data_IF_960949333394
#
_entry.id   IF_960949333394
#
_cell.length_a   1.000
_cell.length_b   1.000
_cell.length_c   1.000
_cell.angle_alpha   90.00
_cell.angle_beta   90.00
_cell.angle_gamma   90.00
#
_symmetry.space_group_name_H-M   'P 1'
#
loop_
_entity.id
_entity.type
_entity.pdbx_description
1 polymer ?
#
# COMPACT_ATOMS: atom_id res chain seq x y z
N UNK A 1 25.29 -23.74 36.30
CA UNK A 1 23.87 -23.48 35.41
C UNK A 1 23.14 -22.84 35.31
N UNK A 2 22.82 -21.91 36.44
CA UNK A 2 22.27 -20.99 36.56
C UNK A 2 22.62 -19.54 35.73
N UNK A 3 24.06 -19.31 35.83
CA UNK A 3 23.94 -18.17 34.54
C UNK A 3 23.73 -18.41 33.10
N UNK A 4 24.15 -19.13 32.73
CA UNK A 4 23.65 -19.67 31.01
C UNK A 4 21.90 -19.38 30.56
N UNK A 5 21.19 -19.50 31.81
CA UNK A 5 19.32 -19.37 31.55
C UNK A 5 19.72 -18.21 31.02
N UNK A 6 19.94 -17.31 32.23
CA UNK A 6 19.78 -15.86 31.82
C UNK A 6 20.36 -14.71 30.76
N UNK A 7 21.69 -15.45 30.26
CA UNK A 7 22.19 -14.84 29.24
C UNK A 7 21.50 -15.22 28.02
N UNK A 8 20.94 -16.73 27.45
CA UNK A 8 20.01 -16.58 26.59
C UNK A 8 18.56 -15.99 26.75
N UNK A 9 18.00 -15.91 27.59
CA UNK A 9 16.77 -15.01 27.98
C UNK A 9 16.94 -13.32 27.42
N UNK A 10 18.13 -13.02 27.76
CA UNK A 10 18.31 -11.62 27.50
C UNK A 10 19.03 -11.18 25.99
N UNK A 11 19.59 -12.35 25.33
CA UNK A 11 19.24 -12.26 24.00
C UNK A 11 18.45 -12.42 23.19
N UNK A 12 17.54 -13.13 23.90
CA UNK A 12 16.06 -13.21 22.30
C UNK A 12 15.03 -12.14 22.95
N UNK A 13 15.10 -11.22 24.36
CA UNK A 13 14.72 -10.06 24.49
C UNK A 13 15.42 -8.83 23.16
N UNK A 14 16.77 -8.93 22.56
CA UNK A 14 17.00 -8.20 21.85
C UNK A 14 16.52 -7.76 20.85
N UNK A 15 16.31 -9.24 20.49
CA UNK A 15 16.18 -9.78 19.21
C UNK A 15 14.60 -9.21 18.58
N UNK A 16 13.67 -9.03 19.61
CA UNK A 16 12.67 -8.43 19.23
C UNK A 16 12.53 -6.72 19.52
N UNK A 17 13.75 -6.24 19.90
CA UNK A 17 13.52 -5.00 19.82
C UNK A 17 13.88 -4.14 18.57
N UNK A 18 14.48 -5.01 17.79
CA UNK A 18 15.12 -4.77 16.49
C UNK A 18 13.95 -4.77 15.30
N UNK A 19 12.91 -5.24 15.44
CA UNK A 19 11.41 -5.31 14.81
C UNK A 19 10.88 -4.03 14.02
N UNK A 20 10.95 -2.71 15.19
CA UNK A 20 10.40 -1.79 15.03
C UNK A 20 10.96 -0.93 14.46
N UNK A 21 12.11 -0.91 14.19
CA UNK A 21 13.36 0.20 13.91
C UNK A 21 13.33 0.29 12.18
N UNK A 22 12.92 -1.03 11.78
CA UNK A 22 13.43 -0.94 10.22
C UNK A 22 12.71 0.54 9.51
N UNK A 23 11.90 0.83 9.48
CA UNK A 23 11.34 1.94 8.68
C UNK A 23 11.94 3.39 8.64
N UNK A 24 12.92 3.76 9.68
CA UNK A 24 13.49 4.82 10.14
C UNK A 24 14.50 5.53 8.87
N UNK A 25 14.08 6.16 8.01
CA UNK A 25 15.08 6.21 6.57
C UNK A 25 15.49 7.43 6.17
N UNK A 26 16.73 7.98 6.41
CA UNK A 26 17.28 9.24 5.90
C UNK A 26 17.88 9.22 4.79
N UNK A 27 17.59 8.17 4.24
CA UNK A 27 18.67 8.20 2.47
C UNK A 27 17.69 7.44 1.58
N UNK A 28 17.09 8.38 0.69
CA UNK A 28 16.77 7.85 -0.70
C UNK A 28 17.56 8.07 -2.08
N UNK A 29 17.27 6.84 -2.56
CA UNK A 29 17.70 7.08 -4.22
C UNK A 29 17.09 6.57 -4.86
N UNK A 30 17.38 7.55 -6.49
CA UNK A 30 16.57 7.65 -7.68
C UNK A 30 16.47 6.11 -8.30
N UNK A 31 16.16 5.61 -8.86
CA UNK A 31 16.15 4.30 -9.72
C UNK A 31 17.42 4.28 -10.32
N UNK A 32 17.78 5.43 -11.04
CA UNK A 32 18.94 5.03 -11.91
C UNK A 32 20.31 5.59 -10.91
N UNK A 33 19.91 5.75 -10.22
CA UNK A 33 20.85 5.98 -8.66
C UNK A 33 21.75 7.39 -8.88
N UNK A 34 21.30 8.30 -9.96
CA UNK A 34 22.30 9.73 -9.78
C UNK A 34 21.40 10.62 -8.92
N UNK A 35 20.66 10.52 -8.32
CA UNK A 35 20.20 11.50 -7.55
C UNK A 35 19.97 10.74 -5.93
N UNK A 36 20.29 11.54 -5.02
CA UNK A 36 20.15 11.01 -3.28
C UNK A 36 19.48 11.83 -2.82
N UNK A 37 18.53 11.60 -2.15
CA UNK A 37 17.63 12.92 -1.35
C UNK A 37 18.18 11.98 0.45
N UNK A 38 19.33 13.02 0.55
CA UNK A 38 19.72 12.92 2.74
C UNK A 38 19.00 14.06 3.44
N UNK A 39 18.36 13.16 4.30
CA UNK A 39 17.99 14.41 5.35
C UNK A 39 18.90 14.70 6.80
N UNK A 40 18.46 16.07 6.88
CA UNK A 40 19.60 16.51 7.41
C UNK A 40 18.94 17.64 8.45
N UNK A 41 19.10 17.97 9.53
CA UNK A 41 18.38 19.01 10.38
C UNK A 41 16.94 19.41 10.14
N UNK A 42 15.97 18.63 9.86
CA UNK A 42 14.69 18.98 9.93
C UNK A 42 14.61 19.52 8.14
N UNK A 43 15.44 19.01 7.12
CA UNK A 43 15.26 19.05 5.66
C UNK A 43 15.61 17.87 5.50
N UNK A 44 14.95 17.64 3.76
CA UNK A 44 15.41 16.74 2.82
C UNK A 44 16.38 17.78 1.85
N UNK A 45 17.55 17.05 1.25
CA UNK A 45 18.05 17.76 0.81
C UNK A 45 18.77 16.37 -0.42
N UNK A 46 18.50 17.18 -1.73
CA UNK A 46 18.21 16.14 -3.17
C UNK A 46 19.63 16.57 -3.78
N UNK A 47 20.48 15.84 -3.99
CA UNK A 47 22.06 15.72 -4.15
C UNK A 47 22.36 15.18 -5.71
N UNK A 48 22.92 14.97 -6.58
CA UNK A 48 23.18 14.76 -7.48
C UNK A 48 24.54 13.71 -7.04
N UNK A 49 25.06 12.90 -8.25
CA UNK A 49 25.95 11.77 -8.31
C UNK A 49 27.62 12.49 -8.21
N UNK A 50 27.29 13.99 -7.98
CA UNK A 50 28.55 14.82 -7.91
C UNK A 50 28.74 15.31 -6.42
N UNK A 51 28.07 15.12 -5.52
CA UNK A 51 27.34 15.38 -4.10
C UNK A 51 27.02 17.37 -4.23
N UNK A 52 26.63 17.86 -5.34
CA UNK A 52 25.97 18.85 -5.95
C UNK A 52 24.44 18.89 -5.13
N UNK A 53 24.15 20.00 -4.35
CA UNK A 53 22.68 19.84 -3.54
C UNK A 53 22.05 20.84 -4.77
N UNK A 54 20.89 20.34 -5.06
CA UNK A 54 19.99 20.56 -6.24
C UNK A 54 19.18 21.51 -5.96
N UNK A 55 18.32 21.06 -5.16
CA UNK A 55 17.43 21.60 -4.02
C UNK A 55 17.02 20.95 -2.51
N UNK A 56 16.03 21.65 -2.15
CA UNK A 56 15.45 21.12 -0.12
C UNK A 56 14.47 21.70 -0.02
N UNK A 57 13.56 20.71 0.31
CA UNK A 57 12.48 20.56 1.35
C UNK A 57 12.45 20.75 3.08
N UNK A 58 11.48 21.52 3.21
CA UNK A 58 11.23 20.77 4.97
C UNK A 58 10.96 19.50 5.08
N UNK A 59 11.26 18.72 6.43
CA UNK A 59 10.59 17.80 6.51
C UNK A 59 9.16 17.86 7.13
N UNK A 60 7.97 16.64 7.45
CA UNK A 60 7.04 16.53 7.81
C UNK A 60 6.90 15.95 8.48
N UNK A 61 7.68 14.69 8.97
CA UNK A 61 7.51 13.57 9.19
C UNK A 61 7.63 12.17 8.62
N UNK A 62 8.52 12.72 7.34
CA UNK A 62 8.52 11.93 6.23
C UNK A 62 9.67 10.68 6.39
N UNK A 63 10.11 10.76 7.59
CA UNK A 63 11.33 9.60 8.22
C UNK A 63 10.65 8.17 7.85
N UNK A 64 9.36 7.98 8.31
CA UNK A 64 9.26 6.81 8.56
C UNK A 64 7.70 6.61 6.72
N UNK A 65 8.54 7.39 6.12
CA UNK A 65 7.66 7.16 4.47
C UNK A 65 8.56 6.78 3.65
N UNK A 66 7.71 6.54 2.39
CA UNK A 66 8.53 5.76 1.35
C UNK A 66 8.10 7.19 0.29
N UNK A 67 9.32 7.44 0.26
CA UNK A 67 10.03 8.47 -1.12
C UNK A 67 10.59 7.68 -2.72
N UNK A 68 9.94 8.39 -3.13
CA UNK A 68 10.08 8.18 -4.44
C UNK A 68 10.79 9.08 -5.51
N UNK A 69 11.79 9.06 -5.68
CA UNK A 69 12.53 10.33 -6.90
C UNK A 69 12.89 9.91 -8.64
N UNK A 70 13.03 11.28 -9.03
CA UNK A 70 12.36 11.04 -10.83
C UNK A 70 13.96 10.60 -11.32
N UNK A 71 14.13 10.10 -12.45
CA UNK A 71 15.58 9.81 -12.88
C UNK A 71 16.02 10.82 -13.69
N UNK A 72 15.33 12.12 -13.39
CA UNK A 72 15.97 13.51 -13.74
C UNK A 72 15.91 14.61 -12.41
N UNK A 73 15.78 13.39 -11.45
CA UNK A 73 15.78 14.35 -10.27
C UNK A 73 14.88 15.50 -9.57
N UNK A 74 14.02 16.13 -10.25
CA UNK A 74 12.83 17.27 -10.65
C UNK A 74 11.91 16.76 -10.07
N UNK A 75 11.44 15.55 -9.68
CA UNK A 75 9.98 15.13 -9.31
C UNK A 75 10.26 14.43 -8.10
N UNK A 76 9.61 14.58 -6.96
CA UNK A 76 9.87 13.82 -5.16
C UNK A 76 7.63 13.43 -5.04
N UNK A 77 7.73 11.81 -5.05
CA UNK A 77 6.67 11.66 -4.67
C UNK A 77 6.92 10.66 -3.27
N UNK A 78 6.17 11.19 -2.25
CA UNK A 78 6.11 10.81 -0.53
C UNK A 78 5.01 10.27 -0.62
N UNK A 79 4.79 9.05 0.02
CA UNK A 79 3.73 8.26 0.46
C UNK A 79 3.79 7.44 2.31
N UNK A 80 2.47 8.02 2.77
CA UNK A 80 2.58 7.94 4.08
C UNK A 80 2.22 6.33 3.94
N UNK A 81 2.82 5.16 3.47
CA UNK A 81 2.01 4.07 3.61
C UNK A 81 1.89 2.88 5.02
N UNK A 82 1.80 3.60 6.16
CA UNK A 82 1.96 2.89 7.16
C UNK A 82 1.62 4.21 8.14
N UNK A 83 0.51 4.49 8.09
CA UNK A 83 -0.02 5.74 9.09
C UNK A 83 0.12 5.21 10.97
N UNK A 84 0.95 6.06 11.12
CA UNK A 84 0.87 6.06 12.41
C UNK A 84 -0.58 6.89 13.12
N UNK A 85 -0.98 5.87 14.63
CA UNK A 85 -2.11 6.06 15.07
C UNK A 85 -3.74 6.16 14.66
N UNK A 86 -4.86 6.24 15.23
CA UNK A 86 -6.18 5.50 15.52
C UNK A 86 -7.06 6.64 13.90
N UNK A 87 -6.60 8.46 14.16
CA UNK A 87 -7.45 9.20 13.57
C UNK A 87 -6.56 9.22 11.83
N UNK A 88 -7.26 8.32 11.40
CA UNK A 88 -5.80 8.17 9.39
C UNK A 88 -6.87 9.00 8.59
N UNK A 89 -8.13 9.52 8.65
CA UNK A 89 -9.03 9.85 7.32
C UNK A 89 -8.18 11.66 6.87
N UNK A 90 -8.46 12.00 8.01
CA UNK A 90 -7.80 13.44 7.34
C UNK A 90 -6.03 13.57 6.75
N UNK A 91 -5.44 12.36 7.33
CA UNK A 91 -4.29 12.49 7.49
C UNK A 91 -3.38 12.36 5.89
N UNK A 92 -2.79 13.53 5.88
CA UNK A 92 -2.19 14.08 4.36
C UNK A 92 -1.08 12.51 4.32
N UNK A 93 -1.28 11.68 3.33
CA UNK A 93 -1.14 10.45 3.09
C UNK A 93 -0.12 10.26 1.79
N UNK A 94 0.05 11.38 0.59
CA UNK A 94 0.32 11.26 -0.76
C UNK A 94 0.92 12.71 -1.01
N UNK A 95 2.17 13.21 -1.53
CA UNK A 95 2.69 14.35 -1.48
C UNK A 95 3.39 14.18 -2.72
N UNK A 96 3.51 15.47 -3.76
CA UNK A 96 3.95 15.94 -4.47
C UNK A 96 5.02 17.14 -4.70
N UNK A 97 6.22 16.79 -4.78
CA UNK A 97 6.90 17.99 -5.20
C UNK A 97 7.44 18.21 -6.57
N UNK A 98 8.11 19.02 -7.01
CA UNK A 98 8.72 19.35 -7.89
C UNK A 98 9.76 20.88 -7.94
N UNK A 99 10.87 20.38 -7.94
CA UNK A 99 11.98 21.06 -8.02
C UNK A 99 12.37 21.33 -7.23
N UNK A 100 11.63 20.99 -5.66
CA UNK A 100 11.69 21.27 -3.57
C UNK A 100 10.25 21.77 -3.30
N UNK A 101 9.49 22.35 -4.80
CA UNK A 101 7.96 23.27 -4.15
C UNK A 101 6.80 21.68 -3.62
N UNK A 102 6.45 22.13 -3.06
CA UNK A 102 5.00 21.05 -2.90
C UNK A 102 3.71 21.91 -3.62
N UNK A 103 3.87 21.06 -5.04
CA UNK A 103 2.49 21.11 -5.90
C UNK A 103 1.30 20.53 -5.35
N UNK A 104 1.45 19.30 -4.69
CA UNK A 104 -0.29 19.18 -4.52
C UNK A 104 0.14 17.80 -3.52
N UNK A 105 -1.19 17.67 -2.28
CA UNK A 105 -1.09 16.46 -1.13
C UNK A 105 -2.25 16.12 -1.00
N UNK A 106 -2.73 14.77 -0.64
CA UNK A 106 -3.98 14.14 -0.74
C UNK A 106 -4.16 13.76 0.76
N UNK A 107 -5.29 13.68 1.32
CA UNK A 107 -5.55 12.88 2.36
C UNK A 107 -6.16 11.58 2.08
N UNK A 108 -6.30 10.69 3.48
CA UNK A 108 -6.91 9.83 2.77
C UNK A 108 -8.19 9.18 2.40
N UNK A 109 -8.82 10.62 2.70
CA UNK A 109 -10.46 10.78 2.16
C UNK A 109 -10.68 10.92 1.15
N UNK A 110 -9.57 11.34 0.42
CA UNK A 110 -9.59 11.88 -0.89
C UNK A 110 -9.37 10.90 -1.80
N UNK A 111 -8.70 10.11 -1.02
CA UNK A 111 -7.76 8.82 -2.46
C UNK A 111 -9.17 7.46 -1.53
N UNK A 112 -9.59 7.43 -0.50
CA UNK A 112 -10.70 6.05 -0.23
C UNK A 112 -12.21 6.89 0.18
N UNK A 113 -12.92 6.10 -0.73
CA UNK A 113 -13.98 6.38 -0.08
C UNK A 113 -14.68 5.60 1.74
N UNK A 114 -13.88 4.88 1.80
CA UNK A 114 -14.01 3.57 2.75
C UNK A 114 -12.82 3.23 3.40
N UNK A 115 -12.56 4.27 4.48
CA UNK A 115 -11.49 4.00 5.45
C UNK A 115 -11.36 2.82 6.18
N UNK A 116 -12.48 1.84 6.40
CA UNK A 116 -12.45 -0.01 6.88
C UNK A 116 -11.87 -0.24 5.81
N UNK A 117 -11.10 0.10 4.47
CA UNK A 117 -10.67 -1.08 3.41
C UNK A 117 -9.36 -1.00 3.56
N UNK A 118 -8.76 -0.59 5.19
CA UNK A 118 -7.47 -0.70 5.09
C UNK A 118 -6.86 -1.83 6.17
N UNK A 119 -5.59 -2.07 6.00
CA UNK A 119 -5.11 -3.11 6.96
C UNK A 119 -4.53 -2.50 8.21
N UNK A 120 -4.98 -2.58 9.52
CA UNK A 120 -4.51 -2.12 10.85
C UNK A 120 -3.72 -3.05 11.33
N UNK A 121 -2.37 -2.47 12.18
CA UNK A 121 -2.09 -3.28 13.37
C UNK A 121 -2.35 -2.60 14.68
N UNK A 122 -2.00 -2.73 15.80
CA UNK A 122 -1.72 -2.11 16.94
C UNK A 122 -1.63 -0.79 17.54
N UNK A 123 -0.83 -0.27 15.91
CA UNK A 123 -0.76 1.44 16.14
C UNK A 123 -0.38 1.87 14.91
N UNK A 124 -0.55 1.16 13.73
CA UNK A 124 0.10 1.55 12.64
C UNK A 124 -1.70 1.29 11.16
N UNK A 125 -1.37 1.75 10.06
CA UNK A 125 -2.63 1.64 9.44
C UNK A 125 -2.10 1.66 7.49
N UNK A 126 -1.62 0.36 7.23
CA UNK A 126 -1.42 0.39 5.75
C UNK A 126 -3.01 0.33 4.73
N UNK A 127 -3.25 1.29 3.96
CA UNK A 127 -3.83 1.73 3.47
C UNK A 127 -3.48 1.20 1.65
N UNK A 128 -2.40 0.86 1.32
CA UNK A 128 -1.54 0.50 -0.01
C UNK A 128 -1.15 -0.87 -0.20
N UNK A 129 -1.69 -1.65 -1.33
CA UNK A 129 -0.49 -2.96 -1.67
C UNK A 129 0.79 -2.59 -1.39
N UNK A 130 1.60 -1.79 -0.95
CA UNK A 130 2.93 -1.41 -1.26
C UNK A 130 3.14 -1.63 -2.75
N UNK A 131 2.52 -1.48 -3.49
CA UNK A 131 2.94 -1.53 -5.19
C UNK A 131 2.66 -0.52 -6.01
N UNK A 132 3.88 0.88 -5.81
CA UNK A 132 3.87 1.85 -6.17
C UNK A 132 4.75 2.54 -7.16
N UNK A 133 5.01 3.38 -8.02
CA UNK A 133 6.17 3.21 -9.01
C UNK A 133 5.75 4.73 -10.15
N UNK A 134 7.32 4.98 -10.01
CA UNK A 134 7.10 5.88 -11.23
C UNK A 134 6.86 5.29 -12.96
N UNK A 135 6.70 5.70 -13.73
CA UNK A 135 6.26 5.30 -15.30
C UNK A 135 6.41 6.46 -16.30
N UNK A 136 6.32 5.59 -17.40
CA UNK A 136 5.86 6.81 -18.51
C UNK A 136 7.23 7.70 -18.40
N UNK A 137 8.56 7.48 -18.14
CA UNK A 137 9.66 8.19 -18.04
C UNK A 137 9.84 9.29 -16.90
N UNK A 138 8.65 8.56 -15.55
CA UNK A 138 8.81 9.41 -14.72
C UNK A 138 7.70 10.51 -14.38
N UNK A 139 6.93 10.39 -15.39
CA UNK A 139 5.31 11.55 -15.90
C UNK A 139 4.77 10.78 -14.92
N UNK A 140 3.97 9.53 -14.39
CA UNK A 140 2.97 9.17 -14.13
C UNK A 140 3.15 8.22 -12.84
N UNK A 141 2.83 8.28 -11.71
CA UNK A 141 2.94 7.97 -10.45
C UNK A 141 1.84 6.92 -10.44
N UNK A 142 2.02 5.85 -10.58
CA UNK A 142 0.69 4.71 -9.56
C UNK A 142 0.77 4.04 -8.25
N UNK A 143 0.09 3.95 -7.60
CA UNK A 143 -0.34 2.92 -6.81
C UNK A 143 -2.24 2.35 -7.38
N UNK A 144 -1.86 1.28 -6.22
CA UNK A 144 -2.83 0.23 -5.86
C UNK A 144 -3.43 0.43 -4.04
N UNK A 145 -4.48 -0.14 -3.86
CA UNK A 145 -5.37 -0.03 -2.32
C UNK A 145 -6.65 -1.34 -2.71
N UNK A 146 -6.26 -1.39 -1.36
CA UNK A 146 -7.30 -2.55 -0.59
C UNK A 146 -8.53 -2.67 -1.28
N UNK A 147 -8.84 -1.59 -1.40
CA UNK A 147 -10.52 -1.49 -2.27
C UNK A 147 -10.57 -1.98 -3.78
N UNK A 148 -9.31 -2.39 -4.33
CA UNK A 148 -9.05 -2.78 -5.82
C UNK A 148 -9.08 -1.24 -6.74
N UNK A 149 -8.83 -0.27 -6.18
CA UNK A 149 -8.71 1.13 -7.27
C UNK A 149 -7.01 1.25 -7.17
N UNK A 150 -6.87 1.21 -8.29
CA UNK A 150 -5.88 1.65 -9.57
C UNK A 150 -5.75 2.96 -10.05
N UNK A 151 -4.99 3.71 -9.00
CA UNK A 151 -5.01 5.12 -9.29
C UNK A 151 -3.60 5.77 -10.28
N UNK A 152 -3.75 6.47 -11.28
CA UNK A 152 -2.36 7.34 -11.39
C UNK A 152 -2.65 8.93 -11.53
N UNK A 153 -1.38 9.66 -10.99
CA UNK A 153 -1.29 10.66 -10.87
C UNK A 153 -0.09 11.69 -11.91
N UNK A 154 -0.28 12.16 -12.35
CA UNK A 154 0.49 12.58 -13.18
C UNK A 154 1.91 13.81 -12.61
N UNK A 155 3.25 13.39 -12.13
CA UNK A 155 3.96 13.67 -11.64
C UNK A 155 4.28 15.29 -11.47
N UNK A 156 4.11 16.17 -12.63
CA UNK A 156 4.39 17.12 -12.74
C UNK A 156 4.08 18.35 -12.24
N UNK A 157 2.09 18.04 -11.96
CA UNK A 157 0.85 18.65 -11.33
C UNK A 157 0.54 18.05 -10.17
N UNK A 158 0.96 16.78 -9.66
CA UNK A 158 0.44 16.33 -8.63
C UNK A 158 -1.36 15.90 -8.78
N UNK A 159 -1.46 15.98 -10.15
CA UNK A 159 -3.12 15.80 -10.02
C UNK A 159 -3.53 14.10 -10.27
N UNK A 160 -4.53 13.55 -10.13
CA UNK A 160 -5.11 12.24 -10.02
C UNK A 160 -5.59 12.10 -11.48
N UNK A 161 -5.21 11.82 -12.74
CA UNK A 161 -5.21 11.16 -13.87
C UNK A 161 -6.19 10.22 -13.85
N UNK A 162 -6.32 8.89 -13.39
CA UNK A 162 -6.97 8.32 -13.48
C UNK A 162 -7.02 7.58 -11.93
N UNK A 163 -8.45 6.93 -12.00
CA UNK A 163 -8.80 5.99 -10.45
C UNK A 163 -10.06 5.04 -11.32
N UNK A 164 -9.39 3.56 -11.66
CA UNK A 164 -10.30 3.03 -12.35
C UNK A 164 -9.97 1.58 -11.36
N UNK A 165 -11.01 0.61 -11.31
CA UNK A 165 -10.84 -0.81 -10.92
C UNK A 165 -9.98 -1.62 -11.92
N UNK A 166 -9.74 -2.90 -11.33
CA UNK A 166 -8.94 -3.26 -13.28
C UNK A 166 -9.61 -4.04 -14.05
N UNK A 167 -8.94 -4.21 -15.68
CA UNK A 167 -9.66 -3.80 -16.45
C UNK A 167 -10.78 -5.15 -16.70
N UNK A 168 -10.71 -6.30 -16.16
CA UNK A 168 -11.56 -7.53 -15.80
C UNK A 168 -13.16 -6.84 -15.15
N UNK A 169 -12.72 -5.87 -14.14
CA UNK A 169 -13.79 -5.48 -13.39
C UNK A 169 -15.15 -5.03 -14.36
N UNK A 170 -16.44 -5.43 -13.79
CA UNK A 170 -17.85 -5.37 -14.47
C UNK A 170 -18.48 -4.86 -13.49
N UNK A 171 -19.16 -3.85 -13.63
CA UNK A 171 -20.43 -2.78 -12.61
C UNK A 171 -21.41 -4.11 -12.32
N UNK A 172 -21.67 -4.59 -13.22
CA UNK A 172 -23.15 -4.95 -13.69
C UNK A 172 -23.17 -6.56 -12.53
N UNK A 173 -21.76 -7.34 -13.19
CA UNK A 173 -21.41 -8.80 -12.37
C UNK A 173 -20.97 -9.08 -12.02
N UNK A 174 -19.93 -8.43 -11.25
CA UNK A 174 -18.76 -8.58 -10.60
C UNK A 174 -18.99 -7.69 -8.75
N UNK A 175 -18.58 -8.80 -8.37
CA UNK A 175 -19.12 -8.96 -6.84
C UNK A 175 -17.58 -8.52 -6.23
N UNK A 176 -16.93 -7.80 -4.98
CA UNK A 176 -15.77 -7.89 -4.68
C UNK A 176 -15.75 -7.87 -3.01
N UNK A 177 -15.27 -9.13 -2.68
CA UNK A 177 -15.21 -9.34 -1.09
C UNK A 177 -14.30 -9.63 -0.32
N UNK A 178 -14.61 -9.93 0.98
CA UNK A 178 -13.47 -10.70 1.85
C UNK A 178 -14.01 -11.47 2.27
N UNK A 179 -13.89 -12.85 2.57
CA UNK A 179 -14.59 -14.00 2.62
C UNK A 179 -13.50 -15.00 2.86
N UNK A 180 -14.05 -16.06 3.31
CA UNK A 180 -13.55 -17.57 3.83
C UNK A 180 -13.64 -18.15 3.38
N UNK A 181 -12.83 -19.72 2.29
CA UNK A 181 -13.43 -21.06 1.54
C UNK A 181 -12.77 -21.65 2.30
N UNK A 182 -13.03 -23.21 1.78
CA UNK A 182 -12.26 -23.89 1.38
C UNK A 182 -12.22 -24.37 0.53
N UNK A 183 -10.77 -24.66 -0.48
CA UNK A 183 -10.62 -25.42 -1.81
C UNK A 183 -10.54 -26.78 -1.56
N UNK A 184 -11.29 -27.37 -2.11
CA UNK A 184 -10.89 -28.93 -2.49
C UNK A 184 -10.45 -29.13 -3.54
N UNK A 185 -10.17 -30.06 -4.23
CA UNK A 185 -9.66 -30.61 -5.77
C UNK A 185 -10.54 -30.36 -6.30
N UNK A 186 -11.88 -30.29 -6.52
CA UNK A 186 -12.55 -29.37 -7.39
C UNK A 186 -12.76 -27.93 -7.65
N UNK A 187 -12.88 -27.48 -8.69
CA UNK A 187 -12.17 -26.07 -8.65
C UNK A 187 -13.51 -25.04 -8.25
N UNK A 188 -14.57 -25.39 -7.89
CA UNK A 188 -16.15 -25.30 -6.84
C UNK A 188 -15.64 -24.97 -5.90
N UNK A 189 -16.07 -23.69 -5.20
CA UNK A 189 -15.84 -23.58 -3.73
C UNK A 189 -17.25 -22.87 -3.15
N UNK A 190 -17.45 -22.63 -1.86
CA UNK A 190 -18.20 -21.57 -1.52
C UNK A 190 -17.16 -20.89 -0.40
N UNK A 191 -17.70 -19.56 -0.97
CA UNK A 191 -17.12 -18.22 -0.28
C UNK A 191 -18.15 -17.58 1.11
N UNK A 192 -17.66 -18.08 2.23
CA UNK A 192 -18.26 -17.28 3.56
C UNK A 192 -17.85 -15.55 3.38
N UNK A 193 -18.65 -14.87 2.92
CA UNK A 193 -18.54 -13.06 2.66
C UNK A 193 -18.57 -12.62 4.01
N UNK A 194 -17.74 -12.10 4.57
CA UNK A 194 -17.25 -11.54 5.69
C UNK A 194 -17.51 -10.21 5.47
N UNK A 195 -17.02 -9.26 4.32
CA UNK A 195 -16.82 -7.99 4.22
C UNK A 195 -17.15 -7.85 2.62
N UNK A 196 -18.49 -6.50 2.28
CA UNK A 196 -18.69 -6.45 0.60
C UNK A 196 -18.02 -5.03 0.58
N UNK A 197 -16.88 -5.17 -0.37
CA UNK A 197 -16.22 -3.79 -0.47
C UNK A 197 -17.20 -3.18 -2.27
N UNK A 198 -17.49 -4.06 -3.24
CA UNK A 198 -18.73 -4.14 -4.03
C UNK A 198 -19.24 -5.14 -4.72
N UNK A 199 -20.49 -4.62 -5.39
CA UNK A 199 -21.24 -5.55 -5.45
C UNK A 199 -22.40 -5.55 -4.73
N UNK A 200 -24.02 -6.24 -5.36
CA UNK A 200 -24.95 -6.58 -4.48
C UNK A 200 -24.57 -7.64 -3.40
N UNK A 201 -25.68 -7.82 -2.35
CA UNK A 201 -25.55 -8.22 -1.00
C UNK A 201 -25.95 -10.30 -1.82
N UNK A 202 -25.48 -11.13 -0.99
CA UNK A 202 -25.71 -12.58 -1.40
C UNK A 202 -26.61 -13.30 -0.32
N UNK A 203 -27.42 -14.24 -1.10
CA UNK A 203 -28.18 -14.95 -0.33
C UNK A 203 -27.23 -15.25 1.19
N UNK A 204 -27.53 -15.14 2.53
CA UNK A 204 -27.18 -16.13 3.58
C UNK A 204 -25.46 -15.66 3.59
N UNK A 205 -25.25 -14.60 2.91
CA UNK A 205 -23.43 -13.47 2.83
C UNK A 205 -22.90 -15.28 2.38
N UNK A 206 -23.14 -15.75 1.09
CA UNK A 206 -22.15 -16.95 0.71
C UNK A 206 -22.54 -16.62 -1.01
N UNK A 207 -20.91 -16.91 -1.64
CA UNK A 207 -21.12 -17.23 -2.76
C UNK A 207 -20.42 -18.70 -3.30
N UNK A 208 -21.18 -19.58 -4.62
CA UNK A 208 -20.15 -20.51 -4.81
C UNK A 208 -19.24 -19.79 -6.12
N UNK A 209 -18.53 -19.80 -6.41
CA UNK A 209 -17.76 -19.34 -7.03
C UNK A 209 -16.53 -21.01 -7.76
N UNK A 210 -16.25 -20.27 -8.92
CA UNK A 210 -14.90 -21.31 -9.38
C UNK A 210 -13.28 -20.78 -9.41
N UNK A 211 -12.50 -21.44 -9.01
CA UNK A 211 -11.12 -20.69 -9.00
C UNK A 211 -10.13 -21.66 -9.27
N UNK A 212 -9.08 -21.35 -9.98
CA UNK A 212 -7.75 -22.31 -10.19
C UNK A 212 -6.25 -21.99 -9.51
N UNK A 213 -6.53 -20.86 -8.58
CA UNK A 213 -5.91 -20.26 -8.42
C UNK A 213 -5.34 -20.27 -6.80
N UNK A 214 -5.72 -21.02 -6.19
CA UNK A 214 -5.47 -21.71 -4.79
C UNK A 214 -5.53 -23.44 -4.84
N UNK A 215 -4.58 -23.48 -4.08
CA UNK A 215 -4.30 -25.02 -3.47
C UNK A 215 -5.20 -25.54 -2.51
N UNK A 216 -5.39 -27.07 -2.67
CA UNK A 216 -6.33 -27.07 -1.42
C UNK A 216 -6.18 -26.73 -0.17
N UNK A 217 -6.98 -26.45 0.53
CA UNK A 217 -6.82 -25.91 2.24
C UNK A 217 -7.88 -24.77 1.98
N UNK A 218 -7.76 -24.11 3.32
CA UNK A 218 -8.98 -23.00 4.17
C UNK A 218 -8.13 -21.97 3.88
N UNK A 219 -9.01 -20.67 3.37
CA UNK A 219 -7.96 -19.56 2.50
C UNK A 219 -9.01 -18.58 3.32
N UNK A 220 -8.59 -17.00 3.39
CA UNK A 220 -9.11 -15.78 4.08
C UNK A 220 -8.56 -14.86 2.90
N UNK A 221 -9.51 -14.25 2.04
CA UNK A 221 -8.86 -13.51 0.62
C UNK A 221 -9.85 -12.52 0.43
N UNK A 222 -9.23 -11.60 -0.38
CA UNK A 222 -9.83 -10.48 -1.03
C UNK A 222 -10.24 -11.32 -2.70
N UNK A 223 -11.58 -11.36 -3.00
CA UNK A 223 -11.59 -11.60 -4.56
C UNK A 223 -12.60 -10.67 -4.83
N UNK A 224 -12.28 -10.98 -6.11
CA UNK A 224 -13.64 -10.27 -7.82
C UNK A 224 -13.77 -11.57 -8.31
N UNK A 225 -14.87 -11.99 -8.22
CA UNK A 225 -16.06 -12.78 -8.44
C UNK A 225 -16.59 -12.17 -9.76
N UNK A 226 -16.72 -12.47 -10.80
CA UNK A 226 -17.51 -12.05 -11.94
C UNK A 226 -18.58 -13.49 -12.36
N UNK A 227 -19.34 -13.09 -12.74
CA UNK A 227 -20.38 -14.26 -13.04
C UNK A 227 -20.16 -15.97 -12.34
N UNK A 228 -19.72 -15.93 -10.99
CA UNK A 228 -19.22 -16.68 -10.17
C UNK A 228 -18.13 -17.18 -10.44
N UNK A 229 -17.10 -16.41 -11.56
CA UNK A 229 -15.70 -16.79 -11.51
C UNK A 229 -14.63 -16.24 -10.80
N UNK A 230 -13.43 -16.77 -10.18
CA UNK A 230 -12.93 -15.75 -9.78
C UNK A 230 -11.73 -15.07 -10.62
N UNK A 231 -11.73 -13.86 -10.64
CA UNK A 231 -11.11 -13.33 -12.09
C UNK A 231 -10.23 -12.14 -10.81
N UNK A 232 -9.85 -12.18 -10.00
CA UNK A 232 -8.79 -11.51 -9.14
C UNK A 232 -7.55 -11.44 -9.76
N UNK A 233 -6.74 -10.29 -10.14
CA UNK A 233 -5.55 -10.10 -10.59
C UNK A 233 -4.77 -10.05 -9.84
N UNK A 234 -3.74 -10.78 -10.22
CA UNK A 234 -2.50 -11.40 -9.36
C UNK A 234 -1.83 -10.38 -8.38
N UNK A 235 -1.55 -9.12 -8.79
CA UNK A 235 -1.55 -8.04 -7.81
C UNK A 235 -2.37 -7.73 -6.63
N UNK A 236 -3.50 -8.15 -6.51
CA UNK A 236 -4.30 -8.15 -5.17
C UNK A 236 -4.58 -9.79 -4.37
N UNK A 237 -3.90 -10.44 -5.05
CA UNK A 237 -3.73 -12.05 -4.59
C UNK A 237 -2.90 -11.80 -3.31
N UNK A 238 -2.90 -12.53 -2.12
CA UNK A 238 -2.28 -12.70 -1.23
C UNK A 238 -2.00 -11.69 -0.07
N UNK A 239 -2.40 -10.61 -0.62
CA UNK A 239 -2.54 -9.23 0.10
C UNK A 239 -3.04 -9.81 1.26
N UNK A 240 -2.67 -8.78 2.56
CA UNK A 240 -3.44 -8.51 3.67
C UNK A 240 -4.29 -7.99 3.69
N UNK A 241 -5.85 -8.45 4.05
CA UNK A 241 -6.86 -8.17 4.03
C UNK A 241 -6.97 -6.77 4.57
N UNK A 242 -7.47 -6.04 4.00
CA UNK A 242 -8.07 -4.44 4.63
C UNK A 242 -9.12 -4.24 5.22
N UNK A 243 -9.34 -5.18 7.07
CA UNK A 243 -10.83 -4.96 7.09
C UNK A 243 -10.07 -4.00 8.46
N UNK A 244 -10.15 -2.94 7.78
CA UNK A 244 -10.13 -2.05 9.11
C UNK A 244 -10.77 -1.22 10.21
N UNK A 245 -12.14 -2.37 10.42
CA UNK A 245 -13.45 -1.62 11.31
C UNK A 245 -14.34 -2.72 12.20
N UNK A 246 -13.24 -3.84 11.97
CA UNK A 246 -13.59 -4.71 13.17
C UNK A 246 -13.17 -4.38 14.37
#
# INVERSE_FOLDING_TARGET
MKHYTLTIILTFLTFFAFADEQRLTTVFKSENGKFTLKYNRKKWNLIDENGKKLYSFKDAGFTSMTILISNDGKKITVIDDFIEGHKISQRKVLYFYNSGNLISNYRLVDLLSDTCSVVKSVWHTIWTLNDFKMTKSDSVFSIATFNFFEMEFDTQTGQLIRKTRPQQFDETNTLIVIGKFYKSKSDSSNLTIQKYIYGPKQPNHSIAFITNSYGQGTWKQALMIKNGIDITPQRFRNKMLGIGCE
#
